data_IF_147311975677
#
_entry.id   IF_147311975677
#
_cell.length_a   1.000
_cell.length_b   1.000
_cell.length_c   1.000
_cell.angle_alpha   90.00
_cell.angle_beta   90.00
_cell.angle_gamma   90.00
#
_symmetry.space_group_name_H-M   'P 1'
#
loop_
_entity.id
_entity.type
_entity.pdbx_description
1 polymer ?
#
# COMPACT_ATOMS: atom_id res chain seq x y z
N UNK A 1 -1.71 34.79 -12.72
CA UNK A 1 -1.31 33.47 -12.78
C UNK A 1 -0.22 33.37 -12.30
N UNK A 2 0.14 32.59 -11.56
CA UNK A 2 1.88 31.48 -11.50
C UNK A 2 1.02 29.99 -11.61
N UNK A 3 1.93 29.39 -11.87
CA UNK A 3 1.53 28.14 -12.16
C UNK A 3 1.13 27.07 -10.94
N UNK A 4 0.43 26.01 -11.39
CA UNK A 4 -0.37 25.44 -10.59
C UNK A 4 0.52 24.28 -10.94
N UNK A 5 1.74 23.78 -10.01
CA UNK A 5 2.52 22.51 -10.23
C UNK A 5 1.29 21.41 -9.77
N UNK A 6 0.68 21.37 -11.33
CA UNK A 6 -0.27 20.14 -10.96
C UNK A 6 0.24 18.67 -10.80
N UNK A 7 1.93 18.59 -10.81
CA UNK A 7 2.85 17.24 -10.58
C UNK A 7 3.24 17.05 -8.89
N UNK A 8 3.23 18.15 -8.24
CA UNK A 8 3.62 18.16 -6.94
C UNK A 8 2.76 18.53 -5.68
N UNK A 9 1.38 18.90 -6.49
CA UNK A 9 0.78 19.50 -5.54
C UNK A 9 -0.79 19.02 -6.19
N UNK A 10 -1.27 18.26 -6.72
CA UNK A 10 -2.82 17.43 -7.28
C UNK A 10 -3.47 18.19 -5.62
N UNK A 11 -4.82 18.77 -6.43
CA UNK A 11 -5.90 19.03 -5.04
C UNK A 11 -6.79 18.05 -5.02
N UNK A 12 -6.52 16.85 -5.68
CA UNK A 12 -7.49 15.57 -5.26
C UNK A 12 -7.02 14.28 -5.10
N UNK A 13 -7.23 14.44 -3.62
CA UNK A 13 -7.47 13.22 -2.62
C UNK A 13 -8.40 13.54 -1.68
N UNK A 14 -9.44 14.28 -1.99
CA UNK A 14 -11.09 13.87 -1.68
C UNK A 14 -11.95 13.07 -2.43
N UNK A 15 -12.27 11.84 -2.54
CA UNK A 15 -13.92 11.26 -3.05
C UNK A 15 -13.67 10.12 -3.35
N UNK A 16 -14.32 9.22 -2.31
CA UNK A 16 -14.11 7.40 -3.33
C UNK A 16 -14.03 7.13 -1.42
N UNK A 17 -15.05 5.83 -1.39
CA UNK A 17 -15.33 4.87 -0.87
C UNK A 17 -14.25 3.52 -0.75
N UNK A 18 -13.37 3.59 -1.92
CA UNK A 18 -12.28 2.95 -2.52
C UNK A 18 -10.83 3.17 -1.87
N UNK A 19 -10.72 2.47 -0.92
CA UNK A 19 -9.45 2.44 -0.70
C UNK A 19 -8.29 2.24 -1.33
N UNK A 20 -7.08 3.38 -1.85
CA UNK A 20 -6.09 3.54 -2.33
C UNK A 20 -5.19 1.73 -2.75
N UNK A 21 -5.41 0.64 -1.83
CA UNK A 21 -5.19 -0.13 -1.76
C UNK A 21 -5.84 -1.46 -2.99
N UNK A 22 -6.87 -0.65 -3.36
CA UNK A 22 -8.11 -1.79 -4.02
C UNK A 22 -8.15 -1.30 -5.37
N UNK A 23 -7.77 0.06 -5.43
CA UNK A 23 -6.97 0.70 -7.07
C UNK A 23 -5.87 0.36 -7.41
N UNK A 24 -5.00 -0.10 -6.07
CA UNK A 24 -3.70 -0.47 -6.78
C UNK A 24 -3.69 -2.15 -7.39
N UNK A 25 -4.40 -3.15 -6.42
CA UNK A 25 -4.95 -4.29 -6.65
C UNK A 25 -5.91 -4.50 -7.92
N UNK A 26 -6.38 -3.81 -8.60
CA UNK A 26 -7.24 -3.68 -9.44
C UNK A 26 -6.73 -3.31 -10.99
N UNK A 27 -5.41 -2.83 -10.21
CA UNK A 27 -4.48 -1.82 -11.41
C UNK A 27 -3.64 -3.12 -12.38
N UNK A 28 -3.37 -4.06 -10.70
CA UNK A 28 -2.36 -5.22 -11.29
C UNK A 28 -2.49 -6.48 -11.43
N UNK A 29 -1.56 -7.54 -11.89
CA UNK A 29 -1.82 -8.53 -12.15
C UNK A 29 -1.45 -9.40 -10.57
N UNK A 30 -2.44 -10.75 -10.81
CA UNK A 30 -2.17 -11.06 -9.45
C UNK A 30 -0.70 -11.47 -8.58
N UNK A 31 0.52 -11.82 -9.45
CA UNK A 31 1.78 -12.07 -9.89
C UNK A 31 2.27 -11.00 -9.12
N UNK A 32 1.67 -9.68 -9.89
CA UNK A 32 2.64 -7.70 -9.57
C UNK A 32 2.02 -7.96 -7.89
N UNK A 33 0.60 -7.78 -7.76
CA UNK A 33 0.24 -7.90 -6.33
C UNK A 33 0.75 -8.43 -5.31
N UNK A 34 0.76 -9.84 -5.58
CA UNK A 34 2.03 -10.40 -4.41
C UNK A 34 3.11 -10.21 -4.45
N UNK A 35 3.57 -9.48 -5.54
CA UNK A 35 4.77 -8.53 -5.06
C UNK A 35 5.04 -7.94 -4.69
N UNK A 36 3.57 -7.10 -4.73
CA UNK A 36 4.09 -5.65 -3.99
C UNK A 36 3.48 -6.00 -2.21
N UNK A 37 2.32 -6.79 -1.88
CA UNK A 37 2.39 -7.37 -0.88
C UNK A 37 3.39 -7.44 -0.01
N UNK A 38 4.58 -8.61 -0.63
CA UNK A 38 5.65 -9.51 -0.34
C UNK A 38 6.22 -7.92 0.30
N UNK A 39 6.67 -7.01 -0.89
CA UNK A 39 7.47 -6.34 -0.92
C UNK A 39 7.31 -5.51 0.44
N UNK A 40 5.96 -5.24 0.36
CA UNK A 40 5.46 -4.20 1.47
C UNK A 40 5.76 -4.93 3.11
N UNK A 41 5.57 -6.28 3.15
CA UNK A 41 5.20 -6.30 4.61
C UNK A 41 6.60 -6.46 5.03
N UNK A 42 8.05 -7.05 3.71
CA UNK A 42 9.61 -7.04 3.78
C UNK A 42 9.96 -5.35 4.42
N UNK A 43 9.29 -4.53 3.84
CA UNK A 43 9.60 -2.96 4.09
C UNK A 43 9.89 -2.71 5.26
N UNK A 44 8.11 -3.08 5.72
CA UNK A 44 7.84 -2.82 7.04
C UNK A 44 8.28 -3.66 8.25
N UNK A 45 8.68 -4.94 7.64
CA UNK A 45 9.48 -5.81 8.80
C UNK A 45 10.70 -5.55 8.93
N UNK A 46 11.46 -4.42 8.39
CA UNK A 46 13.06 -4.35 8.14
C UNK A 46 12.76 -2.68 9.04
N UNK A 47 11.96 -1.76 8.80
CA UNK A 47 11.08 -0.66 9.54
C UNK A 47 11.17 -0.93 11.38
N UNK A 48 10.65 -2.06 11.43
CA UNK A 48 10.44 -2.02 12.85
C UNK A 48 11.75 -1.86 13.70
N UNK A 49 13.11 -2.31 13.43
CA UNK A 49 14.24 -2.45 14.23
C UNK A 49 14.92 -0.70 14.36
N UNK A 50 14.16 0.45 13.29
CA UNK A 50 14.35 1.27 12.66
C UNK A 50 13.38 2.60 12.99
N UNK A 51 11.92 2.48 13.00
CA UNK A 51 10.98 3.56 12.84
C UNK A 51 9.67 2.68 13.17
N UNK A 52 8.98 3.27 13.84
CA UNK A 52 7.68 2.80 13.89
C UNK A 52 7.33 1.75 14.95
N UNK A 53 8.74 0.67 14.99
CA UNK A 53 8.42 -0.47 16.20
C UNK A 53 7.54 -1.42 15.99
N UNK A 54 6.16 -1.31 16.48
CA UNK A 54 4.95 -2.56 16.67
C UNK A 54 4.26 -2.14 15.73
N UNK A 55 3.51 -0.73 15.20
CA UNK A 55 3.11 -0.12 14.30
C UNK A 55 3.64 -0.98 12.93
N UNK A 56 5.01 -0.99 12.62
CA UNK A 56 5.44 -1.11 11.50
C UNK A 56 5.08 -3.16 11.46
N UNK A 57 5.25 -3.53 12.43
CA UNK A 57 4.53 -5.53 12.67
C UNK A 57 3.08 -5.12 12.13
N UNK A 58 2.45 -4.38 12.36
CA UNK A 58 0.60 -4.64 12.60
C UNK A 58 0.53 -4.01 10.63
N UNK A 59 1.56 -3.59 9.95
CA UNK A 59 1.32 -3.32 8.87
C UNK A 59 1.37 -4.20 8.32
N UNK A 60 3.45 -4.70 8.32
CA UNK A 60 3.24 -6.11 7.90
C UNK A 60 2.29 -7.36 7.99
N UNK A 61 1.75 -7.19 9.18
CA UNK A 61 0.99 -8.28 9.40
C UNK A 61 -0.30 -7.96 8.30
N UNK A 62 -0.88 -6.76 8.20
CA UNK A 62 -2.28 -6.30 7.46
C UNK A 62 -1.45 -6.62 5.95
N UNK A 63 -0.71 -6.32 5.33
CA UNK A 63 -0.08 -6.60 3.67
C UNK A 63 -0.18 -8.54 3.43
N UNK A 64 0.29 -9.39 4.50
CA UNK A 64 0.27 -10.37 4.43
C UNK A 64 -1.50 -11.07 4.41
N UNK A 65 -2.01 -10.39 5.42
CA UNK A 65 -3.24 -10.94 5.37
C UNK A 65 -4.35 -10.34 4.26
N UNK A 66 -4.08 -9.51 4.05
CA UNK A 66 -4.59 -8.84 2.00
C UNK A 66 -4.18 -10.17 1.87
N UNK A 67 -2.70 -10.57 1.43
CA UNK A 67 -2.31 -11.59 0.40
C UNK A 67 -2.84 -13.01 0.87
N UNK A 68 -3.26 -13.17 1.83
CA UNK A 68 -3.59 -14.48 2.32
C UNK A 68 -4.91 -14.75 1.76
N UNK A 69 -5.67 -13.54 2.11
CA UNK A 69 -6.91 -13.69 1.20
C UNK A 69 -7.21 -13.61 -0.09
N UNK A 70 -6.08 -13.44 -0.99
CA UNK A 70 -6.62 -14.16 -2.51
C UNK A 70 -5.93 -15.20 -2.48
N UNK A 71 -4.89 -15.84 -1.58
CA UNK A 71 -4.60 -16.95 -1.56
C UNK A 71 -5.91 -18.49 -1.37
N UNK A 72 -6.07 -18.07 -0.23
CA UNK A 72 -7.49 -18.75 0.05
C UNK A 72 -8.84 -18.94 -0.51
N UNK A 73 -9.12 -19.70 -0.81
CA UNK A 73 -10.50 -19.81 -1.51
C UNK A 73 -12.10 -19.47 -0.98
#
# INVERSE_FOLDING_TARGET
MPDIDLVNQPPHYRQGEIECIDAIEAALTPEEFRGYCKGNAIKYIWRERHKGCVESLKKAQWYLARLLGKLEP
#
